data_IF_501811444303
#
_entry.id   IF_501811444303
#
_cell.length_a   1.000
_cell.length_b   1.000
_cell.length_c   1.000
_cell.angle_alpha   90.00
_cell.angle_beta   90.00
_cell.angle_gamma   90.00
#
_symmetry.space_group_name_H-M   'P 1'
#
loop_
_entity.id
_entity.type
_entity.pdbx_description
1 polymer ?
#
# COMPACT_ATOMS: atom_id res chain seq x y z
N UNK A 1 -10.22 -5.81 7.09
CA UNK A 1 -9.49 -4.43 6.84
C UNK A 1 -9.94 -3.37 7.74
N UNK A 2 -9.40 -2.73 8.12
CA UNK A 2 -9.59 -1.38 9.08
C UNK A 2 -8.78 0.09 8.86
N UNK A 3 -9.70 0.82 8.71
CA UNK A 3 -9.50 2.11 8.11
C UNK A 3 -9.63 3.76 9.00
N UNK A 4 -8.79 4.56 9.56
CA UNK A 4 -8.67 5.49 10.59
C UNK A 4 -7.98 6.55 9.88
N UNK A 5 -8.87 8.03 10.46
CA UNK A 5 -8.33 9.12 10.04
C UNK A 5 -7.54 9.77 11.49
N UNK A 6 -5.96 10.10 10.88
CA UNK A 6 -5.23 10.41 11.73
C UNK A 6 -4.68 11.47 10.86
N UNK A 7 -3.71 12.30 12.22
CA UNK A 7 -3.26 13.77 11.23
C UNK A 7 -1.59 13.16 11.43
N UNK A 8 -1.06 13.48 10.62
CA UNK A 8 0.27 13.39 10.48
C UNK A 8 1.50 14.20 11.31
N UNK A 9 2.82 13.87 10.98
CA UNK A 9 3.87 14.81 11.90
C UNK A 9 3.86 15.92 11.39
N UNK A 10 3.49 16.34 10.13
CA UNK A 10 3.04 17.93 9.90
C UNK A 10 1.99 18.46 9.62
N UNK A 11 0.49 17.95 10.09
CA UNK A 11 -0.51 18.41 10.90
C UNK A 11 -1.39 18.35 9.53
N UNK A 12 -0.65 17.53 8.61
CA UNK A 12 -2.03 17.03 7.45
C UNK A 12 -2.81 15.86 7.64
N UNK A 13 -4.33 15.60 7.17
CA UNK A 13 -5.17 14.98 7.62
C UNK A 13 -4.52 13.73 6.79
N UNK A 14 -4.13 12.08 7.01
CA UNK A 14 -4.24 11.17 6.89
C UNK A 14 -5.14 9.96 6.95
N UNK A 15 -5.08 9.27 5.96
CA UNK A 15 -6.52 7.78 6.02
C UNK A 15 -5.15 6.65 6.53
N UNK A 16 -4.89 6.12 8.10
CA UNK A 16 -4.29 4.60 7.88
C UNK A 16 -4.87 4.24 7.84
N UNK A 17 -4.77 2.84 6.99
CA UNK A 17 -5.82 1.43 6.55
C UNK A 17 -4.50 0.18 6.99
N UNK A 18 -5.44 -0.40 7.47
CA UNK A 18 -4.79 -2.00 7.89
C UNK A 18 -5.15 -3.17 7.19
N UNK A 19 -4.39 -4.04 6.14
CA UNK A 19 -5.31 -5.13 6.00
C UNK A 19 -4.39 -6.38 6.63
N UNK A 20 -5.32 -7.04 6.87
CA UNK A 20 -4.68 -8.24 7.59
C UNK A 20 -5.40 -9.35 7.44
N UNK A 21 -4.56 -10.13 6.50
CA UNK A 21 -4.88 -11.73 6.04
C UNK A 21 -3.88 -12.80 7.24
N UNK A 22 -4.96 -13.62 7.33
CA UNK A 22 -5.12 -14.68 8.53
C UNK A 22 -5.51 -16.21 8.31
N UNK A 23 -4.78 -16.94 8.81
CA UNK A 23 -5.13 -18.47 8.15
C UNK A 23 -6.28 -18.93 9.38
N UNK A 24 -7.62 -19.15 8.74
CA UNK A 24 -8.65 -19.72 9.91
C UNK A 24 -7.62 -21.18 10.55
N UNK A 25 -8.03 -20.96 11.50
CA UNK A 25 -7.53 -22.60 12.46
C UNK A 25 -7.44 -23.77 12.12
N UNK A 26 -8.60 -24.04 11.21
CA UNK A 26 -8.39 -25.83 10.52
C UNK A 26 -7.69 -25.56 9.14
N UNK A 27 -7.11 -24.42 8.78
CA UNK A 27 -6.07 -24.74 7.50
C UNK A 27 -4.89 -24.38 8.06
N UNK A 28 -4.35 -23.81 9.00
CA UNK A 28 -3.05 -22.62 9.47
C UNK A 28 -2.46 -23.79 9.57
N UNK A 29 -2.41 -25.30 9.76
CA UNK A 29 -1.54 -26.66 9.49
C UNK A 29 -1.13 -26.70 7.77
N UNK A 30 -1.93 -26.23 7.19
CA UNK A 30 -1.16 -26.43 5.67
C UNK A 30 -0.77 -25.19 5.34
N UNK A 31 -1.41 -24.01 5.18
CA UNK A 31 -1.16 -22.74 4.82
C UNK A 31 -0.61 -22.03 6.25
N UNK A 32 -0.04 -21.64 6.72
CA UNK A 32 0.09 -20.68 7.77
C UNK A 32 0.10 -19.41 7.13
N UNK A 33 -1.09 -18.57 7.55
CA UNK A 33 -0.66 -17.30 7.04
C UNK A 33 -1.21 -16.06 8.29
N UNK A 34 -0.08 -15.48 8.46
CA UNK A 34 -0.36 -13.96 9.75
C UNK A 34 0.16 -12.80 9.38
N UNK A 35 -0.51 -12.21 8.26
CA UNK A 35 0.13 -11.38 7.38
C UNK A 35 -0.72 -9.61 7.65
N UNK A 36 0.30 -8.54 8.28
CA UNK A 36 -0.50 -7.47 8.41
C UNK A 36 0.35 -6.76 7.58
N UNK A 37 -0.30 -5.87 6.80
CA UNK A 37 0.01 -4.40 5.91
C UNK A 37 -0.62 -3.10 5.92
N UNK A 38 0.20 -2.45 6.20
CA UNK A 38 -0.61 -1.05 6.85
C UNK A 38 0.28 0.18 5.89
N UNK A 39 -1.16 0.92 5.44
CA UNK A 39 -0.54 1.94 4.36
C UNK A 39 -1.42 3.23 4.87
N UNK A 40 -0.31 4.31 5.06
CA UNK A 40 -0.75 5.77 5.05
C UNK A 40 -1.35 5.84 3.60
N UNK A 41 -2.10 7.01 3.57
CA UNK A 41 -2.52 7.74 2.47
C UNK A 41 -3.05 9.11 2.45
N UNK A 42 -2.58 9.83 1.47
CA UNK A 42 -3.25 11.44 1.80
C UNK A 42 -4.73 11.05 1.14
N UNK A 43 -5.24 12.11 2.22
CA UNK A 43 -7.15 11.62 1.69
C UNK A 43 -7.86 12.48 1.33
N UNK A 44 -7.13 13.71 -0.13
CA UNK A 44 -7.47 13.74 -1.65
C UNK A 44 -6.89 13.45 -2.28
N UNK A 45 -6.24 12.69 -2.56
CA UNK A 45 -5.62 12.43 -3.58
C UNK A 45 -5.29 10.61 -3.57
N UNK A 46 -5.63 9.80 -2.35
CA UNK A 46 -5.10 8.26 -1.97
C UNK A 46 -3.57 7.77 -2.45
N UNK A 47 -2.71 8.96 -2.69
CA UNK A 47 -1.63 8.56 -2.93
C UNK A 47 -0.60 7.90 -1.62
N UNK A 48 -0.64 6.80 -1.27
CA UNK A 48 0.29 6.41 -0.66
C UNK A 48 1.75 7.07 0.06
N UNK A 49 1.81 7.04 0.94
CA UNK A 49 2.73 8.17 2.11
C UNK A 49 3.78 6.91 2.62
N UNK A 50 3.34 5.96 3.24
CA UNK A 50 4.39 5.01 4.02
C UNK A 50 3.46 3.61 3.79
N UNK A 51 4.04 2.36 3.30
CA UNK A 51 3.84 1.30 3.65
C UNK A 51 4.08 0.38 4.33
N UNK A 52 3.70 -0.41 5.39
CA UNK A 52 5.02 -1.24 6.20
C UNK A 52 4.55 -2.86 6.06
N UNK A 53 4.96 -3.56 5.84
CA UNK A 53 4.58 -5.07 5.63
C UNK A 53 4.95 -5.62 7.03
N UNK A 54 4.08 -6.57 7.57
CA UNK A 54 4.78 -7.97 8.38
C UNK A 54 4.05 -8.97 7.54
N UNK A 55 4.67 -9.57 7.15
CA UNK A 55 4.92 -10.68 6.64
C UNK A 55 5.02 -12.08 6.97
N UNK A 56 3.95 -13.05 7.63
CA UNK A 56 4.52 -14.39 8.29
C UNK A 56 3.73 -15.74 7.43
N UNK A 57 4.53 -16.04 7.30
CA UNK A 57 3.65 -17.18 5.99
C UNK A 57 4.75 -18.66 6.23
N UNK A 58 4.24 -19.24 6.98
CA UNK A 58 5.00 -20.49 7.20
C UNK A 58 6.95 -19.87 8.20
N UNK A 59 7.18 -20.85 6.84
CA UNK A 59 8.87 -20.38 7.25
C UNK A 59 9.29 -18.83 6.93
N UNK A 60 8.34 -18.32 5.91
CA UNK A 60 8.99 -17.61 5.20
C UNK A 60 8.60 -16.14 6.00
N UNK A 61 8.96 -15.44 6.49
CA UNK A 61 9.38 -13.96 7.30
C UNK A 61 9.39 -12.73 6.64
N UNK A 62 8.98 -11.79 5.89
CA UNK A 62 9.10 -10.54 6.01
C UNK A 62 8.98 -9.36 6.30
N UNK A 63 9.83 -8.39 6.83
CA UNK A 63 9.01 -7.31 7.81
C UNK A 63 9.71 -6.25 6.40
N UNK A 64 9.22 -4.98 5.98
CA UNK A 64 9.73 -4.35 4.98
C UNK A 64 8.48 -2.88 5.13
N UNK A 65 9.24 -1.26 4.67
CA UNK A 65 9.10 -0.39 5.14
C UNK A 65 9.08 0.27 3.78
N UNK A 66 8.11 0.54 3.05
CA UNK A 66 8.54 1.91 2.02
C UNK A 66 8.02 2.82 1.86
N UNK A 67 8.63 4.12 2.05
CA UNK A 67 7.85 5.84 1.78
C UNK A 67 7.94 6.28 0.67
N UNK A 68 7.09 7.01 0.32
CA UNK A 68 6.97 7.51 -0.95
C UNK A 68 6.96 9.41 -0.48
N UNK A 69 8.07 9.98 -1.36
CA UNK A 69 7.96 11.38 -1.14
C UNK A 69 7.14 12.37 -2.53
N UNK A 70 6.27 12.88 -2.59
CA UNK A 70 5.55 12.87 -3.42
C UNK A 70 6.02 14.46 -3.99
N UNK A 71 6.93 15.30 -3.19
CA UNK A 71 7.55 16.27 -3.40
C UNK A 71 8.52 16.10 -4.50
N UNK A 72 9.51 15.37 -3.71
CA UNK A 72 10.47 14.62 -4.80
C UNK A 72 10.37 13.62 -5.55
N UNK A 73 9.33 13.06 -5.38
CA UNK A 73 9.13 12.12 -7.00
C UNK A 73 9.89 10.78 -6.67
N UNK A 74 10.08 10.84 -4.99
CA UNK A 74 11.00 9.18 -5.39
C UNK A 74 10.21 8.44 -3.99
N UNK A 75 10.57 6.82 -4.08
CA UNK A 75 10.19 6.02 -4.06
C UNK A 75 11.26 5.48 -3.03
N UNK A 76 11.18 5.24 -1.73
CA UNK A 76 12.57 4.52 -1.05
C UNK A 76 11.90 3.56 -0.42
N UNK A 77 12.74 2.32 -0.58
CA UNK A 77 12.60 1.34 0.06
C UNK A 77 14.41 0.30 0.17
N UNK A 78 14.32 -0.19 1.40
CA UNK A 78 15.58 -0.70 1.82
C UNK A 78 16.84 0.04 1.39
N UNK A 79 16.88 1.27 1.53
CA UNK A 79 17.82 2.59 0.89
C UNK A 79 17.94 2.56 -0.35
N UNK A 80 17.47 1.88 -0.81
CA UNK A 80 17.35 2.25 -2.20
C UNK A 80 16.53 3.55 -2.73
N UNK A 81 16.37 3.89 -3.74
CA UNK A 81 15.41 4.88 -4.05
C UNK A 81 15.39 4.97 -5.57
N UNK A 82 13.57 5.35 -5.89
CA UNK A 82 13.68 5.03 -6.87
C UNK A 82 12.65 6.26 -7.64
N UNK A 83 12.91 6.82 -8.62
CA UNK A 83 12.57 8.07 -9.16
C UNK A 83 11.35 7.52 -9.97
N UNK A 84 10.04 8.58 -9.64
CA UNK A 84 9.10 8.67 -10.50
C UNK A 84 8.72 9.65 -11.08
N UNK A 85 8.19 9.81 -12.43
CA UNK A 85 7.80 10.74 -13.58
C UNK A 85 6.14 11.02 -13.00
N UNK A 86 5.41 9.68 -13.13
CA UNK A 86 3.97 10.46 -12.88
C UNK A 86 3.62 9.22 -11.61
N UNK A 87 2.12 9.81 -11.35
CA UNK A 87 1.66 9.63 -10.01
C UNK A 87 1.70 7.74 -9.98
N UNK A 88 2.18 7.77 -8.99
CA UNK A 88 2.49 6.25 -8.43
C UNK A 88 1.99 5.77 -7.10
N UNK A 89 1.03 4.62 -7.10
CA UNK A 89 0.25 3.72 -6.04
C UNK A 89 0.94 2.52 -5.93
N UNK A 90 0.97 2.53 -4.68
CA UNK A 90 0.60 1.13 -3.74
C UNK A 90 -0.63 0.24 -3.96
N UNK A 91 -0.19 -1.80 -3.85
CA UNK A 91 -1.31 -2.10 -5.13
C UNK A 91 -2.67 -2.23 -3.78
N UNK A 92 -2.44 -1.93 -2.77
CA UNK A 92 -2.88 -1.78 -1.52
C UNK A 92 -3.69 -0.69 -1.17
N UNK A 93 -3.18 0.74 -1.53
CA UNK A 93 -4.03 2.01 -1.84
C UNK A 93 -4.90 1.93 -3.11
N UNK A 94 -4.88 0.79 -4.21
CA UNK A 94 -6.01 1.02 -5.34
C UNK A 94 -7.20 0.64 -5.16
N UNK A 95 -7.24 -0.49 -3.43
CA UNK A 95 -8.62 -0.69 -3.11
C UNK A 95 -9.14 0.70 -3.02
N UNK A 96 -8.68 1.41 -2.07
CA UNK A 96 -9.25 2.63 -1.51
C UNK A 96 -9.45 3.83 -2.70
N UNK A 97 -8.50 3.91 -3.73
CA UNK A 97 -8.65 4.99 -4.83
C UNK A 97 -10.02 4.03 -6.14
N UNK A 98 -9.75 2.95 -5.98
CA UNK A 98 -11.21 2.43 -6.92
C UNK A 98 -12.39 2.76 -6.17
N UNK A 99 -12.41 2.25 -4.45
CA UNK A 99 -13.88 3.12 -4.05
C UNK A 99 -14.38 4.45 -4.12
N UNK A 100 -13.47 5.37 -4.56
CA UNK A 100 -13.92 6.78 -4.95
C UNK A 100 -14.65 6.56 -6.58
N UNK A 101 -14.45 5.98 -7.10
CA UNK A 101 -14.40 6.11 -8.26
C UNK A 101 -15.92 5.30 -8.93
N UNK A 102 -16.77 5.69 -10.12
CA UNK A 102 -17.67 4.79 -10.29
C UNK A 102 -17.10 4.13 -11.59
N UNK A 103 -17.27 2.54 -11.69
CA UNK A 103 -16.89 1.98 -12.08
C UNK A 103 -17.96 1.39 -13.34
N UNK A 104 -17.49 2.10 -14.74
CA UNK A 104 -18.42 1.91 -15.53
C UNK A 104 -17.77 0.53 -17.03
N UNK A 105 -18.66 -0.26 -17.61
CA UNK A 105 -17.78 -0.65 -18.33
C UNK A 105 -16.71 -0.46 -19.38
N UNK A 106 -17.05 0.76 -20.05
CA UNK A 106 -16.17 1.84 -20.68
C UNK A 106 -15.23 2.57 -20.13
N UNK A 107 -14.96 2.27 -18.91
CA UNK A 107 -13.75 3.15 -17.81
C UNK A 107 -12.83 2.56 -18.00
N UNK A 108 -11.41 2.88 -18.71
CA UNK A 108 -10.32 2.40 -18.36
C UNK A 108 -9.29 3.56 -17.46
N UNK A 109 -8.53 2.97 -16.43
CA UNK A 109 -7.68 3.48 -15.82
C UNK A 109 -6.34 3.38 -16.31
N UNK A 110 -4.98 4.01 -16.27
CA UNK A 110 -3.85 3.79 -16.43
C UNK A 110 -3.35 4.42 -14.86
N UNK A 111 -2.55 3.20 -14.45
CA UNK A 111 -2.01 3.41 -12.81
C UNK A 111 -0.59 2.92 -13.08
N UNK A 112 0.66 3.53 -12.66
CA UNK A 112 1.29 3.53 -12.35
C UNK A 112 1.53 2.90 -10.83
N UNK A 113 1.81 1.65 -10.90
CA UNK A 113 2.14 1.12 -9.69
C UNK A 113 3.70 0.94 -9.04
N UNK A 114 4.00 1.40 -7.81
CA UNK A 114 5.25 0.85 -6.93
C UNK A 114 4.89 -0.43 -6.24
N UNK A 115 6.15 -1.02 -5.90
CA UNK A 115 6.01 -2.20 -4.90
C UNK A 115 7.55 -2.75 -4.76
N UNK A 116 8.47 -2.59 -3.68
CA UNK A 116 9.37 -3.77 -3.75
C UNK A 116 10.20 -2.54 -4.22
N UNK A 117 10.81 -2.38 -5.45
CA UNK A 117 11.46 -1.98 -6.15
C UNK A 117 11.51 -1.79 -7.61
N UNK A 118 10.09 -2.09 -8.46
CA UNK A 118 9.34 -2.10 -9.66
C UNK A 118 8.44 -1.00 -9.54
N UNK A 119 8.05 -0.35 -10.92
CA UNK A 119 7.58 0.64 -11.33
C UNK A 119 6.83 -0.34 -12.20
N UNK A 120 5.21 -1.08 -12.17
CA UNK A 120 4.54 -1.74 -13.03
C UNK A 120 3.69 -0.90 -13.53
N UNK A 121 3.11 -0.67 -14.96
CA UNK A 121 1.84 0.29 -15.51
C UNK A 121 1.28 -0.94 -15.31
N UNK A 122 -0.13 -0.38 -14.62
CA UNK A 122 -1.76 -1.41 -15.10
C UNK A 122 -2.54 -0.63 -15.12
#
# INVERSE_FOLDING_TARGET
MKSKQKTNLVNKEILHIEFEAKSRSSVKYIFPINDIISIDVETDNWEPIKVEKQLQEGNYTHNSIAEFNHNERKFIFKKDTIEFLEKVMNPYSLIYFFRTKTLTPDTSYQINIVDNKKIIPL
#
